data_IF_157149433906
#
_entry.id   IF_157149433906
#
_cell.length_a   1.000
_cell.length_b   1.000
_cell.length_c   1.000
_cell.angle_alpha   90.00
_cell.angle_beta   90.00
_cell.angle_gamma   90.00
#
_symmetry.space_group_name_H-M   'P 1'
#
loop_
_entity.id
_entity.type
_entity.pdbx_description
1 polymer ?
#
# COMPACT_ATOMS: atom_id res chain seq x y z
N UNK A 1 27.03 3.45 7.91
CA UNK A 1 26.25 3.78 6.83
C UNK A 1 25.35 4.88 6.97
N UNK A 2 25.06 6.28 6.53
CA UNK A 2 24.29 7.47 6.92
C UNK A 2 23.01 6.79 7.25
N UNK A 3 22.12 7.79 8.16
CA UNK A 3 21.10 7.52 7.99
C UNK A 3 20.06 7.87 7.52
N UNK A 4 18.53 7.75 6.81
CA UNK A 4 17.70 8.22 5.72
C UNK A 4 17.76 9.77 6.06
N UNK A 5 17.71 10.18 7.43
CA UNK A 5 17.77 11.03 7.66
C UNK A 5 18.96 12.09 7.50
N UNK A 6 19.88 11.76 7.45
CA UNK A 6 21.00 12.59 7.13
C UNK A 6 21.76 12.77 5.54
N UNK A 7 20.68 12.22 4.73
CA UNK A 7 20.59 12.19 3.50
C UNK A 7 20.08 13.41 2.98
N UNK A 8 20.63 13.71 1.91
CA UNK A 8 20.13 15.30 0.89
C UNK A 8 19.44 14.75 0.22
N UNK A 9 17.48 15.05 0.12
CA UNK A 9 16.64 13.78 -1.17
C UNK A 9 16.27 14.82 -1.51
N UNK A 10 15.71 14.56 -2.73
CA UNK A 10 14.94 15.95 -3.22
C UNK A 10 13.53 15.84 -2.48
N UNK A 11 12.70 16.92 -2.76
CA UNK A 11 11.51 17.37 -2.09
C UNK A 11 10.58 16.60 -3.30
N UNK A 12 9.37 16.26 -2.74
CA UNK A 12 8.55 15.74 -3.40
C UNK A 12 6.79 15.75 -2.24
N UNK A 13 6.59 16.88 -2.58
CA UNK A 13 5.21 16.60 -2.13
C UNK A 13 3.95 16.39 -2.57
N UNK A 14 3.36 15.36 -1.83
CA UNK A 14 2.66 14.38 -2.72
C UNK A 14 0.77 15.27 -2.05
N UNK A 15 0.82 16.20 -1.60
CA UNK A 15 0.10 16.95 -1.11
C UNK A 15 -0.03 17.62 -2.36
N UNK A 16 0.53 18.08 -3.12
CA UNK A 16 0.47 19.00 -4.44
C UNK A 16 -0.74 18.49 -5.16
N UNK A 17 -1.86 19.52 -5.25
CA UNK A 17 -2.81 19.37 -6.57
C UNK A 17 -2.55 19.43 -8.14
N UNK A 18 -1.32 19.93 -8.33
CA UNK A 18 -1.04 19.61 -9.66
C UNK A 18 -0.25 18.10 -9.91
N UNK A 19 0.24 17.49 -9.47
CA UNK A 19 1.07 16.12 -9.39
C UNK A 19 -0.51 15.02 -9.62
N UNK A 20 -0.76 14.90 -11.02
CA UNK A 20 -2.03 14.04 -11.38
C UNK A 20 -1.70 14.09 -12.80
N UNK A 21 -1.98 12.72 -13.33
CA UNK A 21 -1.98 12.25 -14.78
C UNK A 21 -0.43 12.42 -15.72
N UNK A 22 -0.51 13.20 -16.66
CA UNK A 22 1.49 13.21 -17.26
C UNK A 22 1.75 13.77 -16.39
N UNK A 23 1.33 15.52 -15.64
CA UNK A 23 2.52 15.34 -14.66
C UNK A 23 3.07 14.67 -13.62
N UNK A 24 2.51 13.68 -13.08
CA UNK A 24 2.70 12.69 -11.88
C UNK A 24 4.03 12.23 -12.80
N UNK A 25 3.56 11.30 -13.70
CA UNK A 25 5.04 10.40 -14.46
C UNK A 25 6.27 11.45 -14.73
N UNK A 26 5.94 13.04 -15.60
CA UNK A 26 7.11 13.51 -15.48
C UNK A 26 7.65 14.03 -14.43
N UNK A 27 7.09 14.05 -13.11
CA UNK A 27 8.35 14.35 -11.98
C UNK A 27 8.29 13.34 -11.31
N UNK A 28 8.23 12.29 -11.53
CA UNK A 28 8.47 10.38 -10.99
C UNK A 28 9.94 10.24 -11.66
N UNK A 29 9.70 10.68 -13.49
CA UNK A 29 10.52 9.94 -13.82
C UNK A 29 11.86 11.21 -13.97
N UNK A 30 11.74 11.87 -14.23
CA UNK A 30 12.57 12.87 -13.42
C UNK A 30 13.25 12.80 -12.51
N UNK A 31 12.92 12.79 -11.68
CA UNK A 31 13.28 12.42 -9.96
C UNK A 31 14.20 11.06 -10.04
N UNK A 32 13.64 9.58 -10.89
CA UNK A 32 14.74 8.60 -11.09
C UNK A 32 15.58 9.02 -12.13
N UNK A 33 15.67 9.78 -13.41
CA UNK A 33 16.35 9.82 -14.13
C UNK A 33 17.65 10.81 -13.78
N UNK A 34 17.69 11.49 -12.66
CA UNK A 34 18.16 12.17 -11.57
C UNK A 34 19.31 10.78 -11.17
N UNK A 35 18.58 9.80 -11.12
CA UNK A 35 19.61 8.92 -9.79
C UNK A 35 18.97 8.68 -8.57
N UNK A 36 17.59 9.25 -8.43
CA UNK A 36 17.13 9.32 -6.92
C UNK A 36 16.17 8.42 -7.09
N UNK A 37 16.49 7.30 -5.90
CA UNK A 37 15.42 6.43 -5.55
C UNK A 37 14.53 6.35 -4.65
N UNK A 38 15.15 7.47 -3.67
CA UNK A 38 14.24 8.40 -2.67
C UNK A 38 13.93 9.85 -2.78
N UNK A 39 12.92 10.27 -2.27
CA UNK A 39 12.55 11.75 -2.29
C UNK A 39 11.20 11.73 -0.95
N UNK A 40 12.02 12.94 -0.41
CA UNK A 40 11.53 13.63 0.93
C UNK A 40 9.84 14.05 0.94
N UNK A 41 9.15 13.62 1.68
CA UNK A 41 7.95 14.11 1.68
C UNK A 41 7.58 14.75 3.12
N UNK A 42 6.04 15.38 2.47
CA UNK A 42 6.41 16.50 4.46
C UNK A 42 5.65 15.41 5.77
N UNK A 43 5.21 14.28 5.27
CA UNK A 43 5.18 13.05 5.99
C UNK A 43 5.82 12.30 5.98
N UNK A 44 6.34 11.25 4.92
CA UNK A 44 7.49 10.58 5.32
C UNK A 44 8.54 10.22 4.06
N UNK A 45 9.73 9.84 3.79
CA UNK A 45 10.48 9.13 2.52
C UNK A 45 9.56 8.41 1.70
N UNK A 46 9.59 9.19 0.61
CA UNK A 46 8.70 7.73 -0.60
C UNK A 46 9.83 7.22 -1.28
N UNK A 47 9.66 5.77 -1.34
CA UNK A 47 10.44 5.21 -2.22
C UNK A 47 10.49 5.44 -3.79
N UNK A 48 10.73 5.78 -4.55
CA UNK A 48 10.46 6.28 -6.04
C UNK A 48 10.82 5.21 -6.64
N UNK A 49 12.07 4.40 -6.53
CA UNK A 49 12.75 2.81 -7.97
C UNK A 49 12.01 1.49 -7.28
N UNK A 50 11.35 0.90 -8.11
CA UNK A 50 11.06 -0.57 -8.39
C UNK A 50 11.67 -1.17 -7.46
N UNK A 51 13.02 -1.42 -7.54
CA UNK A 51 13.84 -2.50 -6.97
C UNK A 51 14.13 -2.01 -5.56
N UNK A 52 14.09 -0.78 -5.03
CA UNK A 52 14.13 -0.44 -3.82
C UNK A 52 12.70 -0.99 -2.88
N UNK A 53 11.38 -0.87 -3.79
CA UNK A 53 9.86 -0.81 -3.22
C UNK A 53 10.04 -2.09 -3.34
N UNK A 54 10.55 -2.99 -4.00
CA UNK A 54 10.00 -4.60 -4.16
C UNK A 54 11.07 -5.26 -2.78
N UNK A 55 12.36 -4.53 -2.72
CA UNK A 55 13.00 -4.80 -1.46
C UNK A 55 12.40 -4.33 -0.10
N UNK A 56 11.59 -3.19 0.07
CA UNK A 56 11.39 -3.03 1.08
C UNK A 56 10.02 -3.52 1.35
N UNK A 57 9.19 -3.78 0.19
CA UNK A 57 8.09 -4.62 0.67
C UNK A 57 7.86 -5.99 0.79
N UNK A 58 9.36 -6.86 0.87
CA UNK A 58 9.80 -8.28 1.03
C UNK A 58 10.41 -9.02 2.48
N UNK A 59 11.40 -7.36 2.38
CA UNK A 59 12.10 -7.74 4.20
C UNK A 59 10.99 -7.80 5.01
N UNK A 60 11.97 -8.47 5.90
CA UNK A 60 11.29 -8.85 7.19
C UNK A 60 11.20 -7.82 8.21
N UNK A 61 12.80 -6.90 7.81
CA UNK A 61 12.76 -5.99 8.87
C UNK A 61 11.81 -5.24 8.91
N UNK A 62 10.80 -4.80 7.65
CA UNK A 62 9.86 -3.75 7.60
C UNK A 62 8.72 -4.34 8.03
N UNK A 63 8.47 -3.13 8.79
CA UNK A 63 6.87 -3.13 9.70
C UNK A 63 5.48 -2.19 9.16
N UNK A 64 4.91 -2.33 9.01
CA UNK A 64 3.66 -1.72 8.78
C UNK A 64 3.21 -0.74 9.88
N UNK A 65 3.53 0.07 9.77
CA UNK A 65 2.69 1.62 10.25
C UNK A 65 1.02 2.07 11.03
N UNK A 66 0.56 0.78 10.90
CA UNK A 66 -1.10 0.99 10.49
C UNK A 66 -1.44 1.85 11.94
N UNK A 67 -0.82 1.14 13.51
CA UNK A 67 -1.94 2.09 14.29
C UNK A 67 -0.94 3.02 14.69
N UNK A 68 0.14 3.77 14.27
CA UNK A 68 0.74 5.02 13.93
C UNK A 68 0.01 6.04 12.64
N UNK A 69 -0.87 5.37 12.05
CA UNK A 69 -2.08 6.27 11.04
C UNK A 69 -3.10 6.40 12.20
N UNK A 70 -3.66 5.50 12.89
CA UNK A 70 -4.86 5.73 13.39
C UNK A 70 -4.29 7.30 15.15
N UNK A 71 -3.29 6.48 15.10
CA UNK A 71 -2.74 7.71 16.16
C UNK A 71 -2.92 9.38 15.43
N UNK A 72 -2.18 9.07 14.46
CA UNK A 72 -2.53 10.47 13.44
C UNK A 72 -3.62 11.16 13.59
N UNK A 73 -4.42 10.25 13.17
CA UNK A 73 -6.03 10.53 12.81
C UNK A 73 -6.64 10.81 14.16
N UNK A 74 -5.89 10.58 15.78
CA UNK A 74 -6.48 10.85 16.76
C UNK A 74 -7.46 9.86 17.10
N UNK A 75 -7.36 8.87 16.47
CA UNK A 75 -8.64 7.33 16.76
C UNK A 75 -7.57 6.80 17.64
N UNK A 76 -8.36 7.20 19.31
CA UNK A 76 -7.39 6.56 20.22
C UNK A 76 -8.75 5.71 20.73
N UNK A 77 -9.85 5.18 21.21
CA UNK A 77 -10.93 4.61 21.30
C UNK A 77 -12.02 4.39 20.32
N UNK A 78 -12.71 3.78 21.07
CA UNK A 78 -14.10 3.14 20.10
C UNK A 78 -13.86 1.87 19.04
N UNK A 79 -15.38 1.74 18.60
CA UNK A 79 -15.07 0.52 17.95
C UNK A 79 -14.48 0.68 16.78
N UNK A 80 -14.10 1.51 15.88
CA UNK A 80 -13.04 1.40 15.05
C UNK A 80 -11.80 1.49 15.33
N UNK A 81 -11.34 2.07 16.45
CA UNK A 81 -9.85 1.61 17.06
C UNK A 81 -9.96 0.56 16.98
N UNK A 82 -10.92 -0.45 17.35
CA UNK A 82 -10.66 -2.10 17.91
C UNK A 82 -10.47 -2.95 16.54
N UNK A 83 -11.15 -2.29 15.55
CA UNK A 83 -11.06 -2.61 14.03
C UNK A 83 -9.84 -2.29 13.69
N UNK A 84 -9.65 -1.14 13.91
CA UNK A 84 -8.21 -1.47 13.20
C UNK A 84 -6.91 -1.64 13.97
N UNK A 85 -6.89 -1.91 15.59
CA UNK A 85 -6.04 -2.60 16.12
C UNK A 85 -6.10 -4.39 15.45
N UNK A 86 -7.16 -4.60 15.72
CA UNK A 86 -6.98 -6.12 15.00
C UNK A 86 -7.64 -6.61 13.58
N UNK A 87 -7.25 -5.65 12.62
CA UNK A 87 -7.13 -5.54 11.25
C UNK A 87 -5.41 -6.42 10.55
N UNK A 88 -5.98 -7.60 9.87
CA UNK A 88 -5.02 -8.24 9.62
C UNK A 88 -4.06 -7.46 8.96
N UNK A 89 -4.09 -5.81 8.59
CA UNK A 89 -3.22 -5.20 7.66
C UNK A 89 -2.44 -4.65 8.62
N UNK A 90 -2.71 -3.89 9.70
CA UNK A 90 -2.47 -2.87 10.61
C UNK A 90 -1.65 -3.75 11.95
N UNK A 91 -1.59 -5.36 12.40
CA UNK A 91 -0.91 -6.10 12.70
C UNK A 91 0.51 -7.06 12.32
N UNK A 92 1.45 -6.61 13.03
CA UNK A 92 2.95 -7.22 12.75
C UNK A 92 3.17 -8.25 13.09
N UNK A 93 4.37 -9.18 12.96
CA UNK A 93 5.03 -10.47 13.80
C UNK A 93 4.02 -11.72 13.65
N UNK A 94 3.78 -12.46 14.40
CA UNK A 94 2.96 -13.48 15.01
C UNK A 94 1.59 -13.43 14.59
N UNK A 95 1.04 -12.16 15.60
CA UNK A 95 -0.54 -12.18 14.83
C UNK A 95 -0.73 -11.84 13.54
N UNK A 96 0.05 -11.11 12.72
CA UNK A 96 0.21 -11.10 11.29
C UNK A 96 -0.28 -12.76 10.43
N UNK A 97 1.00 -12.96 11.13
CA UNK A 97 1.09 -14.75 10.54
C UNK A 97 0.16 -15.47 10.80
N UNK A 98 -0.33 -15.30 12.18
CA UNK A 98 -1.65 -16.12 12.49
C UNK A 98 -2.80 -16.17 11.48
N UNK A 99 -3.45 -14.59 11.53
CA UNK A 99 -4.25 -13.78 10.46
C UNK A 99 -4.35 -14.46 9.26
N UNK A 100 -2.54 -14.35 8.42
CA UNK A 100 -2.48 -14.71 6.69
C UNK A 100 -2.35 -15.90 7.20
N UNK A 101 -2.10 -16.94 8.20
CA UNK A 101 -2.71 -18.44 7.05
C UNK A 101 -4.07 -18.83 7.34
N UNK A 102 -5.27 -18.34 8.31
CA UNK A 102 -6.48 -18.49 7.97
C UNK A 102 -6.97 -18.05 6.68
N UNK A 103 -6.62 -17.07 5.86
CA UNK A 103 -6.79 -16.31 4.62
C UNK A 103 -5.91 -17.07 3.34
N UNK A 104 -4.55 -17.23 3.90
CA UNK A 104 -3.85 -17.33 2.45
C UNK A 104 -4.63 -19.04 1.64
N UNK A 105 -5.22 -19.93 2.27
CA UNK A 105 -5.53 -20.95 1.80
C UNK A 105 -6.75 -20.54 0.44
N UNK A 106 -7.72 -19.22 0.41
CA UNK A 106 -8.90 -18.84 0.25
C UNK A 106 -7.91 -17.78 -1.05
N UNK A 107 -6.81 -17.64 -0.98
CA UNK A 107 -5.99 -16.50 -1.72
C UNK A 107 -5.00 -16.93 -3.11
N UNK A 108 -5.00 -18.46 -2.89
CA UNK A 108 -3.98 -19.19 -3.60
C UNK A 108 -4.59 -18.97 -5.26
N UNK A 109 -3.61 -19.36 -6.10
CA UNK A 109 -3.88 -19.11 -7.58
C UNK A 109 -5.24 -20.60 -7.95
N UNK A 110 -5.19 -21.08 -7.32
CA UNK A 110 -6.25 -22.25 -7.51
C UNK A 110 -7.61 -21.97 -6.65
N UNK A 111 -7.50 -21.37 -6.10
CA UNK A 111 -8.86 -20.55 -5.13
C UNK A 111 -9.12 -19.49 -6.14
N UNK A 112 -8.49 -18.69 -6.53
CA UNK A 112 -8.84 -17.80 -7.51
C UNK A 112 -8.94 -18.23 -8.71
N UNK A 113 -9.22 -19.38 -9.38
CA UNK A 113 -9.43 -19.81 -10.67
C UNK A 113 -10.82 -20.20 -10.47
N UNK A 114 -11.07 -20.90 -8.84
CA UNK A 114 -12.48 -21.31 -8.86
C UNK A 114 -13.84 -20.41 -8.70
N UNK A 115 -13.04 -19.08 -8.18
CA UNK A 115 -13.74 -17.96 -8.56
C UNK A 115 -14.60 -17.57 -10.20
N UNK A 116 -13.37 -17.69 -10.46
CA UNK A 116 -14.02 -16.88 -11.81
C UNK A 116 -15.42 -17.56 -12.78
N UNK A 117 -16.19 -18.74 -12.77
CA UNK A 117 -17.33 -19.17 -13.34
C UNK A 117 -18.41 -18.21 -12.58
N UNK A 118 -18.27 -18.06 -11.16
CA UNK A 118 -19.12 -17.37 -10.46
C UNK A 118 -19.01 -15.55 -10.45
N UNK A 119 -17.63 -15.60 -10.54
CA UNK A 119 -17.66 -14.18 -10.95
C UNK A 119 -18.34 -13.38 -12.41
N UNK A 120 -18.15 -14.58 -13.67
CA UNK A 120 -18.72 -14.20 -14.43
C UNK A 120 -19.96 -14.42 -14.71
N UNK A 121 -20.66 -15.25 -14.26
CA UNK A 121 -22.25 -15.10 -13.87
C UNK A 121 -23.00 -13.86 -13.40
N UNK A 122 -21.98 -13.66 -12.49
CA UNK A 122 -22.68 -11.88 -11.56
C UNK A 122 -22.41 -11.12 -12.49
N UNK A 123 -21.71 -10.53 -13.84
CA UNK A 123 -20.95 -9.87 -14.21
C UNK A 123 -22.03 -9.51 -15.62
N UNK A 124 -22.29 -11.26 -16.17
CA UNK A 124 -23.69 -11.00 -17.47
C UNK A 124 -24.77 -10.58 -16.58
N UNK A 125 -25.32 -11.01 -15.54
CA UNK A 125 -26.37 -10.58 -14.89
C UNK A 125 -26.66 -9.69 -14.52
N UNK A 126 -25.13 -8.73 -14.20
CA UNK A 126 -25.39 -7.57 -13.78
C UNK A 126 -25.22 -6.90 -15.45
N UNK A 127 -24.66 -6.83 -16.87
CA UNK A 127 -24.81 -6.71 -18.08
C UNK A 127 -26.02 -6.74 -18.47
N UNK A 128 -26.58 -7.81 -18.31
CA UNK A 128 -27.65 -8.11 -18.98
C UNK A 128 -29.23 -7.44 -18.28
N UNK A 129 -28.62 -6.72 -17.02
CA UNK A 129 -29.80 -5.66 -16.13
C UNK A 129 -29.58 -4.38 -16.16
N UNK A 130 -28.30 -4.14 -17.22
CA UNK A 130 -28.47 -2.64 -17.41
C UNK A 130 -29.15 -2.54 -19.11
N UNK A 131 -29.63 -3.31 -19.81
CA UNK A 131 -30.97 -2.68 -20.64
C UNK A 131 -30.26 -2.14 -22.00
N UNK A 132 -30.92 -2.11 -22.90
CA UNK A 132 -30.85 -1.05 -24.31
C UNK A 132 -30.96 0.58 -24.00
#
# INVERSE_FOLDING_TARGET
MPLVTEMDLPELDLNDASLKGDRWHEVMNGLLDDGNWLAQSPLAVVVLGREAGEFFLRTKSATFPGLLLADIFQITDGPLREQIDHNIINVNGAAHSRLRSLVNPSLTPKAANSWRPVMRGFLEELWDGLGD
#
